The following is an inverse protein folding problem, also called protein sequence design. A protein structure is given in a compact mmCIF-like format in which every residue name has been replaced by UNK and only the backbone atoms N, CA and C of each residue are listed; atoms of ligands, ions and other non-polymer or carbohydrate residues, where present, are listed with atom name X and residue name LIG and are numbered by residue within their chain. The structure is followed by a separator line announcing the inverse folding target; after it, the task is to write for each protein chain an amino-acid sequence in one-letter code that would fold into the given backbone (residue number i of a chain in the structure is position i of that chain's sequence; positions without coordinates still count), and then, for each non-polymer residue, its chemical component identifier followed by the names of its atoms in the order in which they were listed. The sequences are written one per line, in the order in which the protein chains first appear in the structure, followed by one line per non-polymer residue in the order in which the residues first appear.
data_IF_118797237397
#
_entry.id   IF_118797237397
#
_cell.length_a   1.000
_cell.length_b   1.000
_cell.length_c   1.000
_cell.angle_alpha   90.00
_cell.angle_beta   90.00
_cell.angle_gamma   90.00
#
_symmetry.space_group_name_H-M   'P 1'
#
loop_
_entity.id
_entity.type
_entity.pdbx_description
1 polymer ?
#
# COMPACT_ATOMS: atom_id res chain seq x y z
N UNK A 1 -23.55 12.65 -9.82
CA UNK A 1 -22.56 11.79 -9.55
C UNK A 1 -22.04 12.56 -8.20
N UNK A 2 -21.49 11.33 -7.00
CA UNK A 2 -20.77 11.73 -6.27
C UNK A 2 -19.23 13.43 -7.05
N UNK A 3 -19.64 14.29 -6.13
CA UNK A 3 -18.59 15.18 -6.68
C UNK A 3 -17.24 14.86 -6.57
N UNK A 4 -16.77 13.80 -5.63
CA UNK A 4 -15.56 12.98 -5.96
C UNK A 4 -15.68 11.73 -6.58
N UNK A 5 -14.54 11.18 -7.20
CA UNK A 5 -14.41 9.87 -7.45
C UNK A 5 -13.36 9.35 -6.35
N UNK A 6 -13.92 8.01 -6.14
CA UNK A 6 -12.82 6.85 -5.40
C UNK A 6 -11.63 6.58 -6.29
N UNK A 7 -10.29 6.86 -5.74
CA UNK A 7 -9.48 6.23 -6.24
C UNK A 7 -8.69 5.27 -5.68
N UNK A 8 -8.69 4.22 -6.79
CA UNK A 8 -8.09 2.71 -5.90
C UNK A 8 -6.43 3.03 -6.85
N UNK A 9 -5.61 3.18 -5.77
CA UNK A 9 -4.25 2.80 -5.70
C UNK A 9 -3.28 1.55 -5.11
N UNK A 10 -2.93 0.75 -5.82
CA UNK A 10 -2.16 -0.18 -5.26
C UNK A 10 -1.05 -0.06 -5.73
N UNK A 11 -0.23 0.07 -4.30
CA UNK A 11 1.27 0.60 -4.18
C UNK A 11 2.22 -1.01 -3.77
N UNK A 12 1.53 -1.84 -4.08
CA UNK A 12 2.25 -3.09 -3.83
C UNK A 12 1.34 -4.46 -4.41
N UNK A 13 1.80 -5.33 -4.46
CA UNK A 13 1.14 -6.90 -4.73
C UNK A 13 0.11 -7.27 -5.70
N UNK A 14 0.78 -5.95 -6.70
CA UNK A 14 -0.27 -6.11 -8.28
C UNK A 14 1.17 -6.62 -9.58
N UNK A 15 0.65 -7.59 -9.36
CA UNK A 15 1.51 -8.56 -10.87
C UNK A 15 3.13 -9.49 -10.13
N UNK A 16 2.38 -8.99 -8.71
CA UNK A 16 3.49 -9.86 -8.18
C UNK A 16 3.12 -10.82 -6.71
N UNK A 17 3.32 -11.56 -5.83
CA UNK A 17 3.29 -12.06 -4.70
C UNK A 17 3.83 -11.50 -3.86
N UNK A 18 3.15 -10.81 -2.78
CA UNK A 18 3.76 -10.34 -1.49
C UNK A 18 3.44 -9.07 -2.06
N UNK A 19 4.25 -7.76 -0.76
CA UNK A 19 4.19 -6.69 -0.37
C UNK A 19 2.61 -5.63 -0.86
N UNK A 20 1.73 -6.67 -0.57
CA UNK A 20 0.42 -6.48 -0.50
C UNK A 20 -0.15 -5.03 0.09
N UNK A 21 0.05 -4.02 -0.26
CA UNK A 21 -0.70 -2.68 0.14
C UNK A 21 -1.33 -1.72 -1.35
N UNK A 22 -2.44 -1.28 -0.63
CA UNK A 22 -3.61 -0.68 -1.75
C UNK A 22 -4.22 0.70 -0.67
N UNK A 23 -4.34 1.70 -1.45
CA UNK A 23 -4.64 2.71 -0.69
C UNK A 23 -5.84 3.00 -1.38
N UNK A 24 -7.09 3.52 -1.13
CA UNK A 24 -8.25 3.47 -1.11
C UNK A 24 -8.22 5.82 -1.12
N UNK A 25 -8.62 6.78 -1.74
CA UNK A 25 -8.70 7.57 -1.65
C UNK A 25 -10.01 8.32 -1.83
N UNK A 26 -10.69 9.24 -1.12
CA UNK A 26 -11.52 9.45 -1.08
C UNK A 26 -11.92 11.15 -0.59
N UNK A 27 -12.01 12.09 -1.56
CA UNK A 27 -11.96 13.39 -0.80
C UNK A 27 -10.25 13.81 -0.51
N UNK A 28 -10.60 14.48 1.00
CA UNK A 28 -9.26 14.59 1.45
C UNK A 28 -8.70 13.46 2.36
N UNK A 29 -9.31 12.30 2.34
CA UNK A 29 -9.09 11.19 3.11
C UNK A 29 -8.79 10.12 2.39
N UNK A 30 -7.50 9.18 3.33
CA UNK A 30 -7.03 8.11 2.58
C UNK A 30 -7.18 6.58 3.58
N UNK A 31 -7.66 5.57 3.47
CA UNK A 31 -7.34 4.38 4.30
C UNK A 31 -6.73 3.94 3.10
N UNK A 32 -5.64 3.09 3.69
CA UNK A 32 -4.46 1.74 3.37
C UNK A 32 -5.26 0.27 3.78
N UNK A 33 -5.15 -0.14 2.65
CA UNK A 33 -5.83 -1.69 3.09
C UNK A 33 -4.10 -2.28 2.89
N UNK A 34 -3.70 -3.35 4.18
CA UNK A 34 -2.38 -3.89 4.45
C UNK A 34 -0.84 -3.45 4.45
N UNK A 35 -0.32 -3.70 4.70
CA UNK A 35 1.32 -3.26 4.76
C UNK A 35 2.05 -4.68 4.84
N UNK A 36 1.70 -5.29 3.71
CA UNK A 36 2.36 -6.60 3.21
C UNK A 36 4.24 -6.69 3.26
N UNK A 37 4.70 -7.51 3.28
CA UNK A 37 6.01 -7.36 2.74
C UNK A 37 6.90 -8.56 1.85
N UNK A 38 7.50 -8.60 1.05
CA UNK A 38 7.67 -9.24 0.16
C UNK A 38 9.47 -10.64 0.82
N UNK A 39 9.43 -11.34 0.80
CA UNK A 39 10.55 -12.08 1.52
C UNK A 39 11.21 -12.25 0.12
N UNK A 40 12.45 -12.11 0.01
CA UNK A 40 13.72 -12.58 -0.72
C UNK A 40 13.32 -14.14 -1.18
N UNK A 41 13.98 -13.89 -2.88
CA UNK A 41 14.17 -15.71 -3.50
C UNK A 41 15.96 -15.25 -3.26
N UNK A 42 15.92 -17.00 -3.44
CA UNK A 42 17.01 -17.59 -3.31
C UNK A 42 18.39 -16.34 -4.21
N UNK A 43 17.70 -15.53 -5.33
CA UNK A 43 18.72 -14.76 -5.90
C UNK A 43 18.90 -13.49 -5.32
N UNK A 44 18.39 -12.94 -4.29
CA UNK A 44 18.75 -11.67 -3.81
C UNK A 44 19.63 -11.75 -2.35
N UNK A 45 20.75 -12.14 -2.44
CA UNK A 45 21.56 -12.33 -1.28
C UNK A 45 21.63 -10.93 -0.44
N UNK A 46 21.91 -10.76 1.04
CA UNK A 46 21.84 -9.76 1.68
C UNK A 46 20.36 -8.96 2.34
N UNK A 47 19.24 -9.52 1.45
CA UNK A 47 18.14 -8.52 1.43
C UNK A 47 16.92 -9.56 2.65
N UNK A 48 16.87 -9.08 3.58
CA UNK A 48 16.10 -9.60 4.48
C UNK A 48 14.13 -9.63 4.33
N UNK A 49 14.29 -8.57 3.87
CA UNK A 49 12.14 -8.48 3.37
C UNK A 49 12.39 -7.57 2.21
N UNK A 50 11.76 -7.47 1.36
CA UNK A 50 11.59 -5.51 0.34
C UNK A 50 9.83 -5.19 0.92
N UNK A 51 9.89 -3.89 0.90
CA UNK A 51 8.68 -2.99 0.92
C UNK A 51 7.81 -2.43 0.02
N UNK A 52 6.85 -2.26 -0.11
CA UNK A 52 6.22 -1.35 -1.14
C UNK A 52 6.28 0.20 -1.03
N UNK A 53 6.90 1.15 -2.47
CA UNK A 53 7.02 2.42 -2.00
C UNK A 53 6.13 3.50 -1.76
N UNK A 54 6.10 3.32 -0.26
CA UNK A 54 5.09 4.37 0.16
C UNK A 54 5.37 6.23 0.09
N UNK A 55 6.21 6.76 -1.20
CA UNK A 55 6.34 7.94 -1.02
C UNK A 55 4.89 8.84 -1.47
N UNK A 56 3.73 8.32 -2.31
CA UNK A 56 2.65 8.90 -2.08
C UNK A 56 2.06 9.29 -0.15
N UNK A 57 2.19 7.95 0.08
CA UNK A 57 1.60 8.35 1.41
C UNK A 57 2.23 8.99 2.50
N UNK A 58 3.45 8.76 2.05
CA UNK A 58 4.57 10.04 3.14
C UNK A 58 4.05 11.66 2.54
N UNK A 59 4.21 11.60 1.46
CA UNK A 59 3.57 12.76 0.88
C UNK A 59 2.52 13.56 1.34
N UNK A 60 1.45 12.44 1.92
CA UNK A 60 -0.44 12.64 2.05
C UNK A 60 0.22 12.43 3.46
N UNK A 61 0.42 12.48 4.46
CA UNK A 61 0.53 11.37 5.61
C UNK A 61 -0.97 12.15 6.27
N UNK A 62 -0.82 13.40 6.81
CA UNK A 62 -1.97 13.89 7.13
C UNK A 62 -3.37 13.72 6.98
N UNK A 63 -3.74 12.89 5.78
CA UNK A 63 -4.38 12.53 4.78
C UNK A 63 -4.91 10.97 5.56
N UNK A 64 -4.01 10.70 5.45
CA UNK A 64 -4.14 8.97 6.08
C UNK A 64 -4.48 8.57 7.28
N UNK A 65 -5.92 7.90 7.29
CA UNK A 65 -7.32 7.75 8.47
C UNK A 65 -6.85 6.54 9.22
N UNK A 66 -6.16 5.52 8.26
CA UNK A 66 -6.56 4.12 9.20
C UNK A 66 -5.64 3.45 8.18
N UNK A 67 -4.90 2.53 8.94
CA UNK A 67 -4.52 1.05 8.04
C UNK A 67 -4.92 -0.41 8.60
N UNK A 68 -5.71 -0.84 7.39
CA UNK A 68 -6.93 -2.07 7.65
C UNK A 68 -6.40 -3.34 7.43
N UNK A 69 -6.41 -4.05 8.61
CA UNK A 69 -5.15 -5.61 8.49
C UNK A 69 -6.27 -6.37 8.40
N UNK A 70 -6.14 -7.06 6.59
CA UNK A 70 -7.21 -8.03 6.25
C UNK A 70 -6.91 -9.47 7.01
N UNK A 71 -5.60 -9.90 7.31
CA UNK A 71 -4.83 -11.28 8.52
C UNK A 71 -3.62 -10.89 8.44
N UNK A 72 -3.60 -11.61 9.47
CA UNK A 72 -1.65 -12.04 9.66
C UNK A 72 -1.59 -13.33 10.49
#
# INVERSE_FOLDING_TARGET
MPDSPLRVIPLGGLGEIGQNMMALEYEDDIVVVDAGVLFPEDDMPGIDFAIPDITYLRENSDRVRAILITHG
#
